data_IF_841091150174
#
_entry.id   IF_841091150174
#
_cell.length_a   1.000
_cell.length_b   1.000
_cell.length_c   1.000
_cell.angle_alpha   90.00
_cell.angle_beta   90.00
_cell.angle_gamma   90.00
#
_symmetry.space_group_name_H-M   'P 1'
#
loop_
_entity.id
_entity.type
_entity.pdbx_description
1 polymer ?
#
# COMPACT_ATOMS: atom_id res chain seq x y z
N UNK A 1 -6.43 21.88 -37.95
CA UNK A 1 -6.08 21.58 -36.36
C UNK A 1 -6.79 20.05 -36.41
N UNK A 2 -5.16 19.52 -36.23
CA UNK A 2 -5.66 17.28 -35.72
C UNK A 2 -4.91 17.45 -34.34
N UNK A 3 -5.97 18.15 -33.25
CA UNK A 3 -6.22 17.51 -32.09
C UNK A 3 -6.22 16.28 -31.93
N UNK A 4 -5.74 15.04 -30.66
CA UNK A 4 -6.13 13.27 -30.28
C UNK A 4 -5.39 12.85 -30.71
N UNK A 5 -4.35 12.37 -30.30
CA UNK A 5 -4.21 11.13 -28.88
C UNK A 5 -3.38 11.56 -27.90
N UNK A 6 -3.46 12.05 -26.99
CA UNK A 6 -2.95 11.87 -25.31
C UNK A 6 -2.66 10.67 -25.20
N UNK A 7 -1.64 10.10 -25.64
CA UNK A 7 -1.29 8.65 -24.94
C UNK A 7 -1.37 8.60 -23.92
N UNK A 8 -2.71 8.14 -22.99
CA UNK A 8 -2.95 7.59 -21.18
C UNK A 8 -1.66 6.83 -21.53
N UNK A 9 -0.64 7.25 -20.45
CA UNK A 9 0.18 6.09 -20.34
C UNK A 9 -0.26 5.19 -19.23
N UNK A 10 -0.33 3.66 -19.81
CA UNK A 10 -0.40 2.96 -18.91
C UNK A 10 -0.60 2.85 -17.67
N UNK A 11 -1.56 3.24 -16.83
CA UNK A 11 -1.54 3.23 -15.46
C UNK A 11 -0.96 2.38 -15.23
N UNK A 12 0.66 2.37 -14.77
CA UNK A 12 1.24 1.37 -14.50
C UNK A 12 1.24 1.27 -12.84
N UNK A 13 0.21 1.38 -11.84
CA UNK A 13 -0.20 0.98 -10.97
C UNK A 13 -1.48 0.05 -10.78
N UNK A 14 -1.79 0.28 -11.85
CA UNK A 14 -3.06 -0.54 -12.65
C UNK A 14 -2.80 -1.73 -13.01
N UNK A 15 -1.55 -2.00 -13.55
CA UNK A 15 -0.91 -3.32 -14.15
C UNK A 15 -0.62 -3.78 -12.81
N UNK A 16 -0.14 -3.28 -11.93
CA UNK A 16 0.48 -3.75 -10.77
C UNK A 16 -0.85 -4.52 -9.98
N UNK A 17 -1.95 -4.17 -9.89
CA UNK A 17 -2.87 -4.53 -8.97
C UNK A 17 -3.81 -5.42 -9.92
N UNK A 18 -3.58 -5.76 -10.95
CA UNK A 18 -4.59 -6.17 -11.99
C UNK A 18 -3.67 -7.78 -11.59
N UNK A 19 -2.17 -7.56 -11.52
CA UNK A 19 -1.38 -8.93 -11.68
C UNK A 19 -1.85 -9.36 -10.36
N UNK A 20 -1.72 -8.27 -9.52
CA UNK A 20 -1.28 -9.45 -7.82
C UNK A 20 -2.74 -9.73 -7.41
N UNK A 21 -4.52 -8.98 -8.04
CA UNK A 21 -5.60 -9.77 -8.37
C UNK A 21 -5.66 -11.23 -8.72
N UNK A 22 -4.96 -11.25 -9.82
CA UNK A 22 -4.62 -13.16 -10.26
C UNK A 22 -3.77 -13.96 -8.88
N UNK A 23 -3.27 -13.68 -8.16
CA UNK A 23 -3.33 -14.02 -7.01
C UNK A 23 -0.98 -14.16 -7.08
N UNK A 24 -0.24 -13.36 -7.84
CA UNK A 24 1.24 -12.87 -8.47
C UNK A 24 0.98 -12.34 -6.94
N UNK A 25 2.64 -13.23 -6.57
CA UNK A 25 3.61 -12.44 -5.61
C UNK A 25 4.17 -10.77 -6.04
N UNK A 26 4.53 -10.25 -4.91
CA UNK A 26 5.20 -9.13 -5.48
C UNK A 26 6.11 -9.13 -6.22
N UNK A 27 7.22 -10.34 -5.81
CA UNK A 27 8.13 -10.52 -6.52
C UNK A 27 7.87 -10.88 -7.86
N UNK A 28 7.13 -11.70 -8.32
CA UNK A 28 6.90 -12.26 -9.87
C UNK A 28 6.42 -11.18 -10.28
N UNK A 29 5.64 -10.10 -9.71
CA UNK A 29 4.99 -9.17 -10.69
C UNK A 29 6.18 -8.05 -11.08
N UNK A 30 7.17 -8.01 -10.03
CA UNK A 30 8.79 -7.32 -10.54
C UNK A 30 9.37 -8.06 -11.31
N UNK A 31 9.18 -9.08 -11.36
CA UNK A 31 10.19 -9.96 -12.26
C UNK A 31 9.45 -9.68 -13.89
N UNK A 32 7.88 -10.08 -13.62
CA UNK A 32 7.12 -9.94 -14.78
C UNK A 32 7.06 -8.35 -15.41
N UNK A 33 7.19 -7.74 -14.85
CA UNK A 33 7.00 -6.06 -15.04
C UNK A 33 8.54 -5.10 -15.32
N UNK A 34 9.52 -6.16 -14.90
CA UNK A 34 11.10 -5.42 -14.88
C UNK A 34 11.25 -4.63 -14.34
N UNK A 35 10.72 -4.39 -12.86
CA UNK A 35 11.04 -3.53 -11.98
C UNK A 35 11.25 -3.91 -10.64
N UNK A 36 12.01 -2.93 -10.04
CA UNK A 36 12.04 -2.95 -8.33
C UNK A 36 10.81 -3.38 -7.57
N UNK A 37 10.45 -4.54 -6.94
CA UNK A 37 9.55 -4.64 -6.07
C UNK A 37 9.14 -3.78 -4.56
N UNK A 38 9.85 -2.97 -4.67
CA UNK A 38 10.14 -1.52 -3.85
C UNK A 38 9.43 -0.44 -4.67
N UNK A 39 8.82 -0.87 -5.76
CA UNK A 39 8.24 -0.05 -7.19
C UNK A 39 6.23 -0.59 -7.06
N UNK A 40 6.35 -2.19 -7.25
CA UNK A 40 5.31 -2.63 -7.01
C UNK A 40 4.51 -2.36 -5.30
N UNK A 41 5.37 -2.43 -4.75
CA UNK A 41 4.87 -2.23 -3.38
C UNK A 41 4.29 -0.69 -3.02
N UNK A 42 4.84 0.36 -4.01
CA UNK A 42 4.80 1.25 -3.52
C UNK A 42 3.20 1.44 -4.68
N UNK A 43 3.20 0.68 -5.40
CA UNK A 43 2.10 0.86 -6.45
C UNK A 43 0.89 -0.08 -5.71
N UNK A 44 0.95 -1.05 -4.90
CA UNK A 44 -0.10 -1.48 -4.22
C UNK A 44 -0.41 -0.80 -2.70
N UNK A 45 0.19 0.01 -2.48
CA UNK A 45 0.10 0.64 -1.04
C UNK A 45 -1.27 2.04 -1.57
N UNK A 46 -1.48 2.01 -2.51
CA UNK A 46 -2.43 3.19 -2.74
C UNK A 46 -3.47 2.37 -2.97
N UNK A 47 -3.83 1.08 -3.46
CA UNK A 47 -4.88 0.50 -3.74
C UNK A 47 -5.31 -0.50 -2.03
N UNK A 48 -4.72 -0.20 -0.93
CA UNK A 48 -4.90 -0.48 0.30
C UNK A 48 -5.63 0.80 1.12
N UNK A 49 -5.45 2.27 0.54
CA UNK A 49 -6.00 3.38 0.87
C UNK A 49 -7.02 3.26 0.56
N UNK A 50 -7.50 2.72 -0.84
CA UNK A 50 -9.32 3.29 -1.43
C UNK A 50 -9.66 1.83 -0.85
N UNK A 51 -9.18 0.75 -0.15
CA UNK A 51 -10.01 -0.75 0.37
C UNK A 51 -9.74 -1.39 -0.60
N UNK A 52 -9.25 -1.12 -1.82
CA UNK A 52 -9.46 -2.48 -3.00
C UNK A 52 -8.43 -3.28 -2.21
N UNK A 53 -7.52 -3.46 -1.53
CA UNK A 53 -6.49 -4.46 -1.56
C UNK A 53 -6.96 -4.25 -0.07
N UNK A 54 -7.14 -5.43 0.59
CA UNK A 54 -7.43 -5.60 2.10
C UNK A 54 -5.82 -5.76 2.72
N UNK A 55 -5.44 -4.95 3.22
CA UNK A 55 -3.89 -4.82 4.46
C UNK A 55 -3.43 -6.28 4.65
N UNK A 56 -4.66 -7.16 5.18
CA UNK A 56 -4.38 -8.20 5.91
C UNK A 56 -3.68 -9.33 4.24
N UNK A 57 -3.68 -8.75 3.34
CA UNK A 57 -2.95 -9.77 1.96
C UNK A 57 -1.55 -9.68 1.88
N UNK A 58 -1.33 -8.53 2.37
CA UNK A 58 0.30 -8.10 2.41
C UNK A 58 0.88 -7.97 3.28
N UNK A 59 0.42 -7.75 4.71
CA UNK A 59 1.20 -7.77 6.05
C UNK A 59 0.72 -8.86 7.19
N UNK A 60 0.99 -9.66 7.69
CA UNK A 60 0.37 -10.31 8.85
C UNK A 60 -0.53 -9.73 9.77
N UNK A 61 -1.36 -10.24 11.05
CA UNK A 61 -2.31 -9.65 11.03
C UNK A 61 -1.19 -9.18 12.68
N UNK A 62 -0.08 -10.20 13.05
CA UNK A 62 0.36 -9.49 14.32
C UNK A 62 0.85 -8.36 13.79
N UNK A 63 1.59 -8.30 12.78
CA UNK A 63 1.99 -6.56 12.28
C UNK A 63 1.56 -5.81 11.85
N UNK A 64 0.42 -6.08 11.50
CA UNK A 64 -0.73 -5.06 10.98
C UNK A 64 -1.46 -4.31 12.78
N UNK A 65 -1.48 -5.54 13.79
CA UNK A 65 -1.43 -4.71 15.10
C UNK A 65 -0.70 -4.06 15.61
N UNK A 66 0.58 -4.63 15.37
CA UNK A 66 1.84 -3.81 16.03
C UNK A 66 1.83 -3.09 15.61
N UNK A 67 1.72 -2.31 14.41
CA UNK A 67 1.74 -0.95 13.28
C UNK A 67 0.82 -0.27 13.50
N UNK A 68 -0.35 -0.83 13.79
CA UNK A 68 -1.85 0.02 13.88
C UNK A 68 -1.81 0.55 15.80
N UNK A 69 -1.17 -0.05 16.40
CA UNK A 69 -1.15 0.32 18.36
C UNK A 69 -0.10 1.52 17.90
N UNK A 70 0.59 1.17 17.41
CA UNK A 70 1.90 2.90 17.31
C UNK A 70 1.13 3.60 16.54
N UNK A 71 0.81 3.79 15.76
CA UNK A 71 0.71 5.06 14.61
C UNK A 71 -1.00 5.41 15.14
N UNK A 72 -2.48 4.75 16.33
CA UNK A 72 -2.81 5.26 17.39
C UNK A 72 -2.54 6.08 18.30
N UNK A 73 -1.09 5.74 18.37
CA UNK A 73 -0.77 6.10 19.66
C UNK A 73 0.14 7.34 19.70
N UNK A 74 0.54 7.57 18.29
CA UNK A 74 1.55 8.29 17.89
C UNK A 74 0.42 9.53 17.78
N UNK A 75 1.18 10.89 17.85
CA UNK A 75 0.14 12.21 17.21
C UNK A 75 0.98 12.29 16.15
N UNK A 76 1.73 11.69 15.65
CA UNK A 76 1.71 11.79 14.06
C UNK A 76 2.15 10.52 13.31
N UNK A 77 2.09 11.14 11.75
CA UNK A 77 1.88 9.63 10.84
C UNK A 77 3.55 9.65 10.28
N UNK A 78 4.68 10.01 11.15
CA UNK A 78 5.76 9.87 9.98
C UNK A 78 6.76 8.35 10.46
N UNK A 79 6.55 7.91 9.08
CA UNK A 79 7.13 6.72 8.72
C UNK A 79 8.91 6.30 9.21
N UNK A 80 9.56 7.24 9.71
CA UNK A 80 10.85 7.63 9.93
C UNK A 80 10.76 6.69 12.01
N UNK A 81 10.20 7.95 12.39
CA UNK A 81 9.81 7.40 13.56
C UNK A 81 9.42 6.11 14.08
N UNK A 82 8.28 5.69 12.91
CA UNK A 82 7.53 4.05 13.52
C UNK A 82 8.92 3.07 13.16
N UNK A 83 9.91 3.32 12.21
CA UNK A 83 10.49 2.38 11.87
C UNK A 83 11.85 2.32 12.53
N UNK A 84 11.77 3.39 13.38
CA UNK A 84 12.94 3.42 14.55
C UNK A 84 12.39 2.31 16.03
N UNK A 85 11.04 2.85 16.33
CA UNK A 85 10.48 2.19 17.14
C UNK A 85 9.79 0.84 17.15
N UNK A 86 9.33 0.49 15.95
CA UNK A 86 9.49 -1.13 15.89
C UNK A 86 10.22 -1.86 14.90
N UNK A 87 11.81 -1.04 15.26
CA UNK A 87 12.88 -1.74 14.68
C UNK A 87 13.29 -3.04 13.26
N UNK A 88 13.73 -3.45 13.83
CA UNK A 88 13.83 -4.02 11.91
C UNK A 88 12.77 -5.46 12.03
N UNK A 89 11.87 -5.35 13.02
CA UNK A 89 11.00 -6.56 12.70
C UNK A 89 9.86 -6.32 11.63
N UNK A 90 9.65 -4.92 10.85
CA UNK A 90 8.87 -4.52 10.41
C UNK A 90 9.35 -3.33 9.03
N UNK A 91 8.81 -3.86 7.83
CA UNK A 91 9.35 -3.60 6.27
C UNK A 91 9.23 -1.67 6.68
N UNK A 92 9.40 -1.40 5.55
CA UNK A 92 8.95 0.53 5.09
C UNK A 92 7.84 0.17 4.40
N UNK A 93 7.59 -0.93 3.36
CA UNK A 93 6.67 -1.72 2.83
C UNK A 93 5.25 -1.35 3.59
N UNK A 94 5.12 -2.39 4.52
CA UNK A 94 4.16 -2.86 5.87
C UNK A 94 3.82 -1.74 6.60
N UNK A 95 4.88 -0.46 7.06
CA UNK A 95 4.19 0.29 7.73
C UNK A 95 3.53 1.35 6.72
N UNK A 96 3.68 1.26 5.46
CA UNK A 96 3.03 2.29 4.55
C UNK A 96 1.44 1.53 4.28
N UNK A 97 1.67 0.60 4.23
CA UNK A 97 0.32 -0.41 3.82
C UNK A 97 -0.26 -0.38 5.39
N UNK A 98 0.10 -0.64 6.20
CA UNK A 98 -1.10 -0.34 7.33
C UNK A 98 -1.10 1.29 7.38
N UNK A 99 -0.50 2.10 7.69
CA UNK A 99 -0.85 3.73 7.21
C UNK A 99 -1.39 3.59 6.59
N UNK A 100 -2.05 3.12 5.48
CA UNK A 100 -2.86 3.82 4.42
C UNK A 100 -4.08 3.10 4.76
N UNK A 101 -4.13 1.94 5.29
CA UNK A 101 -5.42 1.02 5.87
C UNK A 101 -6.28 1.98 6.90
N UNK A 102 -5.33 2.42 8.03
CA UNK A 102 -5.69 3.10 9.24
C UNK A 102 -6.35 4.73 8.62
N UNK A 103 -5.95 5.27 7.23
CA UNK A 103 -6.72 6.47 6.92
C UNK A 103 -7.76 5.99 6.09
N UNK A 104 -8.27 4.68 5.07
CA UNK A 104 -8.61 4.15 4.76
C UNK A 104 -10.07 3.76 5.67
N UNK A 105 -9.88 3.24 7.04
CA UNK A 105 -10.97 3.26 8.02
C UNK A 105 -10.96 4.05 8.71
N UNK A 106 -10.69 5.14 8.79
CA UNK A 106 -10.96 6.80 9.54
C UNK A 106 -11.68 7.26 8.32
N UNK A 107 -11.86 7.28 6.80
CA UNK A 107 -12.42 7.53 5.84
C UNK A 107 -14.16 6.70 6.01
N UNK A 108 -14.02 5.83 6.15
CA UNK A 108 -15.40 4.70 6.62
C UNK A 108 -16.26 4.96 8.05
N UNK A 109 -15.36 5.83 9.12
CA UNK A 109 -15.98 5.96 10.05
C UNK A 109 -16.59 7.49 10.05
N UNK A 110 -16.57 8.11 9.07
CA UNK A 110 -16.92 9.41 8.39
C UNK A 110 -18.17 9.91 7.64
N UNK A 111 -18.42 8.43 7.53
CA UNK A 111 -19.65 8.21 6.47
C UNK A 111 -20.68 7.32 7.13
N UNK A 112 -21.29 7.31 8.62
CA UNK A 112 -22.18 6.56 8.64
C UNK A 112 -23.70 6.66 8.21
N UNK A 113 -23.60 5.96 7.22
CA UNK A 113 -25.02 5.84 6.28
C UNK A 113 -26.28 5.74 7.29
#
# INVERSE_FOLDING_TARGET
MLSLRKHRKPNTKQQSFELFLQGKTIEEIAAERSMAASTIEGHLALYVKTGQIDVYKLVSEEKVKKISDYFLKAENTMLGPAKVALNNEVDWSELRYVMNYLEFKKTQEKDPT
#
